data_IF_002569412485
#
_entry.id   IF_002569412485
#
_cell.length_a   1.000
_cell.length_b   1.000
_cell.length_c   1.000
_cell.angle_alpha   90.00
_cell.angle_beta   90.00
_cell.angle_gamma   90.00
#
_symmetry.space_group_name_H-M   'P 1'
#
loop_
_entity.id
_entity.type
_entity.pdbx_description
1 polymer ?
#
# COMPACT_ATOMS: atom_id res chain seq x y z
N UNK A 1 -3.18 -8.23 19.03
CA UNK A 1 -1.98 -8.49 18.55
C UNK A 1 -2.35 -7.69 17.20
N UNK A 2 -1.20 -6.82 16.90
CA UNK A 2 -1.29 -6.48 15.37
C UNK A 2 -1.14 -7.27 14.64
N UNK A 3 -1.55 -7.70 13.22
CA UNK A 3 -0.31 -8.06 11.90
C UNK A 3 0.74 -7.38 11.80
N UNK A 4 1.56 -7.76 11.30
CA UNK A 4 3.12 -7.48 10.51
C UNK A 4 2.96 -7.64 8.89
N UNK A 5 3.08 -6.74 8.64
CA UNK A 5 3.38 -6.76 6.86
C UNK A 5 5.11 -6.59 7.03
N UNK A 6 5.60 -7.44 5.91
CA UNK A 6 7.24 -7.35 5.67
C UNK A 6 7.21 -7.44 4.05
N UNK A 7 7.84 -6.22 3.31
CA UNK A 7 7.40 -5.91 2.28
C UNK A 7 9.26 -5.74 1.64
N UNK A 8 9.35 -6.77 0.77
CA UNK A 8 11.02 -7.28 0.47
C UNK A 8 10.89 -6.13 -0.82
N UNK A 9 11.87 -5.48 -1.00
CA UNK A 9 12.25 -4.47 -2.31
C UNK A 9 13.26 -4.64 -2.98
N UNK A 10 13.48 -4.00 -4.18
CA UNK A 10 14.44 -4.21 -4.89
C UNK A 10 15.88 -3.26 -3.87
N UNK A 11 15.44 -2.22 -3.55
CA UNK A 11 16.16 -0.98 -1.97
C UNK A 11 15.68 -1.90 -0.97
N UNK A 12 15.90 -2.79 -0.57
CA UNK A 12 15.33 -3.47 1.05
C UNK A 12 14.05 -3.71 1.35
N UNK A 13 14.29 -3.82 2.83
CA UNK A 13 12.80 -4.48 3.49
C UNK A 13 12.77 -3.26 4.07
N UNK A 14 10.86 -3.32 3.81
CA UNK A 14 9.66 -2.25 5.20
C UNK A 14 8.96 -3.21 6.09
N UNK A 15 8.72 -3.21 6.97
CA UNK A 15 8.43 -3.83 8.08
C UNK A 15 7.01 -2.89 8.19
N UNK A 16 6.01 -2.96 8.51
CA UNK A 16 4.76 -2.35 8.81
C UNK A 16 3.85 -2.83 9.60
N UNK A 17 3.37 -2.44 10.73
CA UNK A 17 2.20 -3.01 11.68
C UNK A 17 1.09 -2.44 10.55
N UNK A 18 -0.03 -3.49 10.46
CA UNK A 18 -1.47 -3.12 9.99
C UNK A 18 -2.47 -3.04 11.20
N UNK A 19 -3.31 -2.56 11.13
CA UNK A 19 -4.56 -2.18 12.17
C UNK A 19 -5.80 -2.35 11.81
N UNK A 20 -5.61 -4.29 12.13
CA UNK A 20 -6.86 -5.10 12.01
C UNK A 20 -7.69 -4.92 12.36
N UNK A 21 -7.60 -4.14 13.62
CA UNK A 21 -8.77 -4.27 14.72
C UNK A 21 -9.41 -3.43 14.22
N UNK A 22 -9.09 -2.20 13.48
CA UNK A 22 -9.36 -0.78 12.97
C UNK A 22 -9.80 -0.50 12.00
N UNK A 23 -9.91 -1.44 10.76
CA UNK A 23 -10.18 -1.62 9.78
C UNK A 23 -10.32 -2.86 8.89
N UNK A 24 -10.54 -3.31 9.68
CA UNK A 24 -10.56 -5.46 9.60
C UNK A 24 -10.73 -5.97 8.00
N UNK A 25 -11.84 -5.42 7.01
CA UNK A 25 -11.91 -5.29 6.39
C UNK A 25 -10.71 -5.47 5.07
N UNK A 26 -9.97 -3.85 5.39
CA UNK A 26 -8.92 -3.59 4.27
C UNK A 26 -7.70 -4.69 4.78
N UNK A 27 -7.63 -4.59 5.73
CA UNK A 27 -6.54 -5.54 6.44
C UNK A 27 -6.47 -6.80 5.78
N UNK A 28 -7.59 -7.18 6.17
CA UNK A 28 -7.81 -9.04 5.46
C UNK A 28 -7.94 -9.11 3.98
N UNK A 29 -8.43 -8.07 3.01
CA UNK A 29 -8.24 -7.74 1.73
C UNK A 29 -6.56 -7.75 1.76
N UNK A 30 -5.85 -6.87 2.64
CA UNK A 30 -3.97 -6.51 1.47
C UNK A 30 -3.49 -8.51 2.07
N UNK A 31 -3.88 -8.70 3.42
CA UNK A 31 -3.47 -10.16 3.86
C UNK A 31 -3.58 -10.99 2.97
N UNK A 32 -4.58 -10.96 2.11
CA UNK A 32 -4.92 -12.24 1.42
C UNK A 32 -4.38 -12.26 0.48
N UNK A 33 -4.34 -10.99 -0.14
CA UNK A 33 -3.53 -10.66 -1.82
C UNK A 33 -1.79 -11.09 -1.60
N UNK A 34 -1.46 -10.43 -0.14
CA UNK A 34 -0.09 -10.39 0.26
C UNK A 34 0.82 -12.37 0.44
N UNK A 35 -0.32 -12.88 1.24
CA UNK A 35 0.02 -14.10 1.18
C UNK A 35 -0.25 -15.33 0.26
N UNK A 36 -1.24 -14.88 -0.85
CA UNK A 36 -1.46 -15.37 -2.39
C UNK A 36 0.03 -14.86 -3.76
N UNK A 37 0.91 -14.30 -2.79
CA UNK A 37 1.55 -13.81 -3.87
C UNK A 37 1.17 -13.00 -5.00
N UNK A 38 0.19 -12.22 -4.20
CA UNK A 38 -0.40 -11.32 -5.64
C UNK A 38 0.90 -10.02 -5.77
N UNK A 39 1.33 -9.83 -4.89
CA UNK A 39 2.07 -8.35 -5.01
C UNK A 39 3.56 -8.68 -5.54
N UNK A 40 3.74 -9.93 -5.45
CA UNK A 40 5.16 -10.76 -6.14
C UNK A 40 5.30 -10.00 -7.29
N UNK A 41 6.88 -9.41 -7.42
CA UNK A 41 6.92 -8.65 -8.85
C UNK A 41 6.11 -7.62 -9.03
N UNK A 42 5.20 -7.21 -8.75
CA UNK A 42 4.74 -5.70 -8.65
C UNK A 42 5.98 -4.48 -8.61
N UNK A 43 5.34 -3.47 -8.81
CA UNK A 43 6.21 -2.35 -8.86
C UNK A 43 5.64 -1.31 -8.05
N UNK A 44 6.34 0.16 -8.05
CA UNK A 44 6.25 0.84 -7.25
C UNK A 44 6.14 2.11 -8.56
N UNK A 45 5.06 1.67 -9.12
CA UNK A 45 4.86 2.43 -10.57
C UNK A 45 4.45 4.12 -10.62
N UNK A 46 4.23 4.83 -9.53
CA UNK A 46 4.31 5.91 -8.99
C UNK A 46 4.91 6.30 -7.89
N UNK A 47 5.71 7.56 -7.55
CA UNK A 47 6.74 7.85 -7.05
C UNK A 47 6.76 9.01 -6.84
N UNK A 48 6.10 10.38 -5.96
CA UNK A 48 6.34 11.55 -6.01
C UNK A 48 7.40 11.98 -4.67
N UNK A 49 8.04 12.16 -4.93
CA UNK A 49 9.03 12.80 -3.74
C UNK A 49 8.29 14.19 -2.93
N UNK A 50 8.39 13.80 -1.49
CA UNK A 50 7.53 14.45 -0.73
C UNK A 50 6.53 13.87 -0.49
N UNK A 51 5.78 13.13 -1.11
CA UNK A 51 4.33 12.60 -1.38
C UNK A 51 4.25 11.52 -0.94
N UNK A 52 4.24 10.56 -1.51
CA UNK A 52 3.97 9.05 -1.48
C UNK A 52 4.79 7.95 -2.58
N UNK A 53 4.83 7.05 -2.22
CA UNK A 53 5.09 5.61 -3.04
C UNK A 53 3.74 4.75 -3.10
N UNK A 54 3.50 4.54 -4.27
CA UNK A 54 2.29 3.40 -4.82
C UNK A 54 2.89 2.65 -5.48
N UNK A 55 2.12 1.40 -5.01
CA UNK A 55 2.27 0.02 -5.71
C UNK A 55 0.99 -0.95 -5.83
N UNK A 56 1.35 -2.26 -5.96
CA UNK A 56 0.30 -3.57 -6.20
C UNK A 56 -0.54 -3.41 -7.16
N UNK A 57 -0.48 -2.76 -8.27
CA UNK A 57 -1.03 -2.74 -9.58
C UNK A 57 -0.50 -4.19 -10.48
N UNK A 58 -1.04 -5.19 -10.74
CA UNK A 58 -0.57 -6.22 -11.20
C UNK A 58 -0.26 -6.08 -12.35
N UNK A 59 -0.71 -5.33 -13.23
CA UNK A 59 -0.48 -4.64 -14.33
C UNK A 59 1.11 -3.93 -13.95
N UNK A 60 1.41 -3.56 -12.97
CA UNK A 60 3.11 -3.16 -12.98
C UNK A 60 4.27 -4.20 -13.26
N UNK A 61 4.04 -5.25 -13.09
CA UNK A 61 5.11 -6.56 -13.32
C UNK A 61 5.76 -6.28 -13.98
N UNK A 62 4.74 -5.75 -15.60
CA UNK A 62 5.44 -5.27 -16.84
C UNK A 62 5.90 -4.03 -16.64
N UNK A 63 6.85 -3.26 -16.66
CA UNK A 63 7.27 -2.13 -16.32
C UNK A 63 6.63 -1.02 -17.48
N UNK A 64 6.85 -1.33 -18.59
CA UNK A 64 6.50 -0.40 -19.85
C UNK A 64 4.51 -0.70 -20.46
N UNK A 65 4.17 -1.71 -19.48
CA UNK A 65 2.45 -1.99 -19.61
C UNK A 65 1.80 -0.09 -19.68
N UNK A 66 1.46 0.02 -21.17
CA UNK A 66 0.43 1.33 -20.91
C UNK A 66 -1.00 1.42 -19.77
N UNK A 67 -1.16 0.52 -19.55
CA UNK A 67 -2.53 0.49 -18.47
C UNK A 67 -2.34 0.73 -17.31
N UNK A 68 -0.99 0.39 -16.54
CA UNK A 68 -0.46 0.80 -15.33
C UNK A 68 -0.89 1.36 -14.47
N UNK A 69 -1.42 1.02 -13.37
CA UNK A 69 -2.31 2.37 -12.92
C UNK A 69 -4.04 2.19 -12.14
N UNK A 70 -4.34 1.26 -13.74
CA UNK A 70 -5.32 1.10 -13.80
C UNK A 70 -5.89 -0.78 -13.26
N UNK A 71 -5.06 -1.39 -12.81
CA UNK A 71 -5.10 -2.39 -12.55
C UNK A 71 -5.34 -3.05 -11.22
N UNK A 72 -6.14 -4.30 -10.49
CA UNK A 72 -6.26 -4.68 -9.27
C UNK A 72 -6.55 -6.14 -9.34
N UNK A 73 -7.44 -6.64 -7.83
CA UNK A 73 -7.38 -8.09 -7.98
C UNK A 73 -8.41 -8.60 -8.43
N UNK A 74 -9.37 -7.84 -9.14
CA UNK A 74 -10.50 -8.30 -9.78
C UNK A 74 -11.86 -8.01 -9.08
N UNK A 75 -11.74 -7.28 -7.70
CA UNK A 75 -13.31 -7.01 -6.78
C UNK A 75 -12.70 -5.62 -6.19
N UNK A 76 -13.83 -5.21 -5.79
CA UNK A 76 -13.36 -3.87 -4.98
C UNK A 76 -13.97 -3.66 -3.38
N UNK A 77 -13.39 -3.34 -3.03
CA UNK A 77 -13.18 -3.09 -1.17
C UNK A 77 -14.30 -1.84 -0.91
N UNK A 78 -15.15 -1.68 0.23
CA UNK A 78 -15.42 -0.75 0.75
C UNK A 78 -14.40 0.12 1.33
N UNK A 79 -14.72 1.33 1.43
CA UNK A 79 -13.72 2.47 2.35
C UNK A 79 -14.28 2.12 3.64
N UNK A 80 -13.14 1.97 4.93
CA UNK A 80 -13.33 2.15 5.87
C UNK A 80 -13.15 2.98 6.34
N UNK A 81 -13.12 4.51 6.03
CA UNK A 81 -12.26 5.52 6.34
C UNK A 81 -13.36 6.63 7.70
N UNK A 82 -14.12 6.22 7.86
CA UNK A 82 -15.38 6.49 9.13
C UNK A 82 -14.52 5.71 10.30
N UNK A 83 -14.23 4.33 10.70
CA UNK A 83 -13.37 4.03 11.67
C UNK A 83 -12.14 4.60 11.81
N UNK A 84 -11.51 5.31 11.04
CA UNK A 84 -10.62 5.52 11.23
C UNK A 84 -9.86 7.01 12.02
N UNK A 85 -8.84 6.16 13.67
CA UNK A 85 -8.48 6.86 13.93
C UNK A 85 -6.96 7.46 13.60
N UNK A 86 -6.38 7.12 12.68
CA UNK A 86 -5.20 7.21 12.47
C UNK A 86 -5.42 8.06 11.26
N UNK A 87 -4.24 9.01 11.21
CA UNK A 87 -4.10 10.28 9.78
C UNK A 87 -3.14 9.94 8.82
N UNK A 88 -2.86 10.48 8.12
CA UNK A 88 -1.91 10.37 7.33
C UNK A 88 -0.73 11.09 7.21
N UNK A 89 0.26 10.20 7.80
CA UNK A 89 1.48 11.05 8.71
C UNK A 89 2.95 10.18 7.71
N UNK A 90 4.23 10.46 8.21
CA UNK A 90 5.50 9.68 7.80
C UNK A 90 4.91 8.02 7.63
N UNK A 91 5.12 7.18 6.85
CA UNK A 91 5.14 5.84 6.71
C UNK A 91 3.61 5.43 6.67
N UNK A 92 2.62 6.02 6.66
CA UNK A 92 1.59 5.60 6.44
C UNK A 92 0.87 4.41 5.04
N UNK A 93 0.86 3.81 5.78
CA UNK A 93 -0.10 2.37 4.70
C UNK A 93 -1.69 2.83 4.27
N UNK A 94 -1.64 3.40 3.19
CA UNK A 94 -3.27 3.98 2.94
C UNK A 94 -3.71 3.60 1.48
N UNK A 95 -4.92 2.84 1.17
CA UNK A 95 -5.30 2.33 0.06
C UNK A 95 -6.02 3.70 -1.16
N UNK A 96 -5.15 2.78 -1.71
CA UNK A 96 -5.53 3.70 -3.24
C UNK A 96 -6.37 3.55 -3.68
N UNK A 97 -7.68 4.55 -4.29
CA UNK A 97 -8.47 4.16 -5.24
C UNK A 97 -8.99 5.24 -6.37
N UNK A 98 -9.96 4.42 -6.94
CA UNK A 98 -10.60 5.83 -8.08
C UNK A 98 -11.88 6.39 -7.87
N UNK A 99 -12.22 6.64 -6.41
CA UNK A 99 -13.44 7.44 -5.97
C UNK A 99 -13.75 6.17 -4.38
N UNK A 100 -14.83 6.82 -4.20
CA UNK A 100 -15.52 6.00 -2.88
C UNK A 100 -15.60 4.80 -2.79
N UNK A 101 -15.48 3.69 -2.37
CA UNK A 101 -15.63 2.06 -2.21
C UNK A 101 -15.07 1.75 -3.90
N UNK A 102 -14.01 1.97 -4.09
CA UNK A 102 -13.42 1.31 -5.39
C UNK A 102 -12.06 1.01 -5.26
N UNK A 103 -11.47 0.96 -4.03
CA UNK A 103 -9.78 0.21 -3.31
C UNK A 103 -9.98 -1.71 -3.71
N UNK A 104 -9.14 -1.92 -4.41
CA UNK A 104 -8.61 -3.11 -4.73
C UNK A 104 -7.23 -3.81 -4.06
N UNK A 105 -6.31 -3.37 -4.75
CA UNK A 105 -5.33 -3.86 -4.60
C UNK A 105 -3.44 -3.20 -4.15
N UNK A 106 -4.24 -1.81 -4.87
CA UNK A 106 -2.85 -0.60 -4.51
C UNK A 106 -3.06 -0.30 -3.63
N UNK A 107 -2.10 0.26 -3.23
CA UNK A 107 -1.66 1.13 -2.17
C UNK A 107 -0.79 2.07 -2.06
N UNK A 108 -0.50 3.05 -1.31
CA UNK A 108 0.59 3.48 -0.96
C UNK A 108 1.30 4.07 0.52
N UNK A 109 2.35 4.28 0.23
CA UNK A 109 3.57 4.68 1.89
C UNK A 109 3.49 5.98 1.44
N UNK A 110 2.98 6.86 2.71
CA UNK A 110 3.54 8.51 2.66
C UNK A 110 4.90 8.79 3.06
N UNK A 111 5.39 10.15 2.23
CA UNK A 111 7.02 9.91 2.84
C UNK A 111 6.45 11.30 3.99
N UNK A 112 5.59 11.86 4.35
CA UNK A 112 5.31 12.84 5.58
C UNK A 112 3.98 13.07 5.65
N UNK A 113 3.25 13.81 6.18
CA UNK A 113 1.85 14.17 6.40
C UNK A 113 1.44 14.64 5.37
N UNK A 114 -0.22 14.00 4.87
CA UNK A 114 -1.05 14.36 3.46
C UNK A 114 -2.32 14.31 4.26
N UNK A 115 -2.50 15.66 4.95
CA UNK A 115 -3.67 15.89 5.65
C UNK A 115 -4.90 15.91 4.82
N UNK A 116 -4.79 16.08 3.55
CA UNK A 116 -5.69 15.70 2.49
C UNK A 116 -6.45 14.83 2.20
N UNK A 117 -5.81 13.66 2.42
CA UNK A 117 -5.87 12.55 2.28
C UNK A 117 -6.94 11.97 3.42
N UNK A 118 -6.54 12.56 4.94
CA UNK A 118 -7.70 12.19 5.98
C UNK A 118 -8.90 12.12 5.92
N UNK A 119 -9.80 10.77 5.36
CA UNK A 119 -11.25 10.45 5.54
C UNK A 119 -12.03 10.23 4.15
N UNK A 120 -10.56 10.17 3.02
CA UNK A 120 -10.85 10.17 1.81
C UNK A 120 -10.34 8.04 1.75
N UNK A 121 -8.60 8.73 2.50
CA UNK A 121 -8.10 6.95 2.19
C UNK A 121 -8.35 6.51 3.10
N UNK A 122 -8.23 4.84 3.46
CA UNK A 122 -8.43 4.36 4.57
C UNK A 122 -6.76 3.99 4.98
N UNK A 123 -6.77 4.16 5.60
CA UNK A 123 -4.80 4.20 6.60
C UNK A 123 -4.91 2.94 7.34
N UNK A 124 -4.73 1.96 6.67
CA UNK A 124 -4.46 0.19 7.13
C UNK A 124 -2.95 -0.01 7.84
N UNK A 125 -2.03 0.94 7.99
CA UNK A 125 -0.86 0.35 8.65
C UNK A 125 -0.11 1.73 8.57
N UNK A 126 1.58 1.51 9.70
CA UNK A 126 2.39 2.34 9.62
C UNK A 126 3.30 1.17 9.83
N UNK A 127 4.36 2.25 9.05
CA UNK A 127 5.70 1.50 8.83
C UNK A 127 6.60 1.66 9.99
N UNK A 128 7.40 0.44 10.88
CA UNK A 128 7.74 0.75 11.86
C UNK A 128 9.43 0.40 11.58
N UNK A 129 9.63 -0.17 10.47
CA UNK A 129 11.23 -0.40 10.34
C UNK A 129 11.24 -0.41 8.56
N UNK A 130 12.09 0.34 7.99
CA UNK A 130 12.40 0.50 6.53
C UNK A 130 11.91 2.09 6.06
N UNK A 131 11.84 3.08 6.58
CA UNK A 131 11.44 4.21 6.87
C UNK A 131 12.53 4.66 5.71
N UNK A 132 13.75 4.80 5.94
CA UNK A 132 15.03 4.62 5.02
C UNK A 132 14.87 4.19 3.65
N UNK A 133 14.18 3.09 3.83
CA UNK A 133 14.37 2.55 2.61
C UNK A 133 13.12 2.88 1.52
N UNK A 134 11.78 3.39 2.24
CA UNK A 134 10.76 4.10 1.66
C UNK A 134 11.25 5.12 0.65
N UNK A 135 12.18 6.17 1.75
CA UNK A 135 12.91 7.21 0.79
C UNK A 135 14.09 6.89 -0.06
N UNK A 136 14.34 5.84 -0.49
CA UNK A 136 14.99 5.35 -1.16
C UNK A 136 14.40 5.02 -2.67
N UNK A 137 12.54 4.37 -2.57
CA UNK A 137 12.06 4.05 -3.65
C UNK A 137 12.27 4.87 -4.63
N UNK A 138 12.40 4.27 -5.90
CA UNK A 138 12.07 5.06 -6.91
C UNK A 138 11.42 4.30 -8.06
N UNK A 139 10.69 5.18 -8.84
CA UNK A 139 9.77 4.57 -10.00
C UNK A 139 10.17 3.62 -10.55
N UNK A 140 9.04 2.43 -11.01
CA UNK A 140 9.13 0.86 -11.09
C UNK A 140 10.80 0.36 -10.29
N UNK A 141 10.59 0.50 -9.17
CA UNK A 141 11.62 -0.45 -8.10
C UNK A 141 10.45 -1.62 -8.00
N UNK A 142 10.76 -3.01 -7.69
CA UNK A 142 10.63 -3.74 -7.97
C UNK A 142 10.12 -4.39 -6.42
N UNK A 143 8.77 -4.49 -6.13
CA UNK A 143 8.01 -5.90 -4.78
C UNK A 143 8.43 -6.81 -4.88
N UNK A 144 9.51 -7.46 -4.23
CA UNK A 144 9.43 -8.73 -4.39
C UNK A 144 8.79 -9.76 -3.95
N UNK A 145 8.45 -9.28 -2.85
CA UNK A 145 7.32 -10.24 -2.35
C UNK A 145 6.79 -9.11 -0.87
N UNK A 146 5.47 -9.62 -0.33
CA UNK A 146 4.83 -8.90 0.84
C UNK A 146 4.19 -10.38 1.09
N UNK A 147 4.50 -10.21 2.41
CA UNK A 147 3.76 -11.42 3.60
C UNK A 147 3.75 -10.87 4.79
N UNK A 148 2.33 -11.31 5.29
CA UNK A 148 1.55 -11.24 6.35
C UNK A 148 1.37 -11.54 7.85
N UNK A 149 2.13 -12.09 8.78
CA UNK A 149 2.13 -12.65 9.80
C UNK A 149 1.06 -12.03 10.49
#
# INVERSE_FOLDING_TARGET
>A
MSKTATIQTSKGAITAELFDTEVPNTVANFEKLANSEFYDGTRFHRVIRDFMIQGGDPLSREANNPRVGSGGPGHKIKCETDRNTHKHVAGTLSMAHAGKDTGGSQFFICHGPQRHLDGVHTVFGQVTQGMDVVNKIERNDVVNSIRVT
#
